data_IF_078818240717
#
_entry.id   IF_078818240717
#
_cell.length_a   1.000
_cell.length_b   1.000
_cell.length_c   1.000
_cell.angle_alpha   90.00
_cell.angle_beta   90.00
_cell.angle_gamma   90.00
#
_symmetry.space_group_name_H-M   'P 1'
#
loop_
_entity.id
_entity.type
_entity.pdbx_description
1 polymer ?
#
# COMPACT_ATOMS: atom_id res chain seq x y z
N UNK A 1 -35.55 -1.36 23.51
CA UNK A 1 -34.55 -1.98 24.49
C UNK A 1 -33.09 -1.41 23.83
N UNK A 2 -32.64 0.03 23.56
CA UNK A 2 -30.99 -0.18 23.02
C UNK A 2 -30.10 -0.88 23.77
N UNK A 3 -29.67 -1.88 23.08
CA UNK A 3 -28.00 -2.53 23.95
C UNK A 3 -27.20 -1.55 23.45
N UNK A 4 -26.88 -1.23 24.57
CA UNK A 4 -25.57 -0.38 24.80
C UNK A 4 -23.94 -0.93 24.15
N UNK A 5 -23.65 -0.20 22.64
CA UNK A 5 -22.47 -0.90 21.76
C UNK A 5 -21.20 -0.67 23.00
N UNK A 6 -20.77 -2.26 23.62
CA UNK A 6 -19.79 -1.66 24.14
C UNK A 6 -18.72 -0.65 23.70
N UNK A 7 -18.40 0.15 24.06
CA UNK A 7 -17.44 1.21 23.12
C UNK A 7 -15.68 0.17 23.07
N UNK A 8 -15.24 0.28 22.06
CA UNK A 8 -14.36 -0.77 21.77
C UNK A 8 -13.18 0.24 22.09
N UNK A 9 -12.29 -0.28 22.73
CA UNK A 9 -11.25 0.66 23.62
C UNK A 9 -9.78 1.15 22.24
N UNK A 10 -9.65 2.49 22.78
CA UNK A 10 -8.74 3.19 21.51
C UNK A 10 -7.61 2.68 21.42
N UNK A 11 -6.78 1.76 22.57
CA UNK A 11 -5.52 0.51 21.96
C UNK A 11 -5.82 0.04 20.99
N UNK A 12 -7.37 -1.04 21.24
CA UNK A 12 -8.05 -2.22 20.61
C UNK A 12 -8.27 -1.68 19.19
N UNK A 13 -8.79 -0.76 18.66
CA UNK A 13 -8.64 0.12 17.35
C UNK A 13 -8.03 0.49 17.01
N UNK A 14 -6.80 0.90 17.78
CA UNK A 14 -5.30 1.63 17.13
C UNK A 14 -4.71 0.12 16.73
N UNK A 15 -4.30 -1.42 17.31
CA UNK A 15 -4.21 -2.27 16.98
C UNK A 15 -4.84 -2.68 15.72
N UNK A 16 -5.99 -3.17 15.32
CA UNK A 16 -6.81 -2.96 14.44
C UNK A 16 -6.63 -2.29 12.85
N UNK A 17 -6.95 -0.94 13.69
CA UNK A 17 -6.09 0.41 12.42
C UNK A 17 -4.75 -0.55 11.65
N UNK A 18 -3.91 -0.88 12.88
CA UNK A 18 -2.69 -1.17 11.98
C UNK A 18 -2.40 -2.54 11.13
N UNK A 19 -3.39 -3.82 11.77
CA UNK A 19 -4.04 -4.58 11.10
C UNK A 19 -4.43 -4.67 9.55
N UNK A 20 -5.29 -3.69 9.33
CA UNK A 20 -6.01 -3.28 8.24
C UNK A 20 -5.81 -2.15 7.44
N UNK A 21 -5.74 -1.47 7.93
CA UNK A 21 -5.48 0.22 7.17
C UNK A 21 -3.92 0.42 7.04
N UNK A 22 -3.23 -0.57 7.76
CA UNK A 22 -1.65 0.01 7.21
C UNK A 22 -0.81 -1.09 6.71
N UNK A 23 -1.46 -2.27 6.27
CA UNK A 23 -0.92 -3.52 5.60
C UNK A 23 -0.61 -3.11 4.70
N UNK A 24 -1.12 -2.57 3.64
CA UNK A 24 -0.92 -1.89 2.18
C UNK A 24 0.64 -0.88 1.98
N UNK A 25 0.52 -0.58 2.95
CA UNK A 25 1.61 0.27 3.18
C UNK A 25 2.67 0.26 3.77
N UNK A 26 2.75 -0.46 4.60
CA UNK A 26 4.08 -1.53 5.63
C UNK A 26 4.73 -2.78 4.32
N UNK A 27 4.10 -3.13 3.59
CA UNK A 27 4.86 -3.97 2.78
C UNK A 27 5.65 -3.19 1.69
N UNK A 28 5.17 -2.21 1.25
CA UNK A 28 5.93 -1.30 0.38
C UNK A 28 7.64 -1.41 0.26
N UNK A 29 7.77 -1.62 1.64
CA UNK A 29 9.38 -1.71 1.73
C UNK A 29 10.11 -2.68 0.94
N UNK A 30 9.14 -4.14 0.64
CA UNK A 30 9.66 -4.74 0.06
C UNK A 30 10.25 -4.58 -1.01
N UNK A 31 9.39 -3.97 -2.03
CA UNK A 31 10.01 -3.35 -3.64
C UNK A 31 10.00 -1.98 -3.92
N UNK A 32 10.21 -0.88 -3.31
CA UNK A 32 9.85 0.48 -3.66
C UNK A 32 11.58 0.86 -3.92
N UNK A 33 12.41 0.77 -2.29
CA UNK A 33 13.52 0.81 -3.00
C UNK A 33 14.79 0.21 -4.11
N UNK A 34 13.99 -1.32 -3.95
CA UNK A 34 14.69 -2.10 -4.83
C UNK A 34 14.01 -1.88 -6.59
N UNK A 35 12.89 -1.45 -6.93
CA UNK A 35 12.40 -1.03 -8.47
C UNK A 35 13.56 0.79 -8.45
N UNK A 36 13.75 1.46 -7.62
CA UNK A 36 14.41 2.42 -8.01
C UNK A 36 15.95 1.90 -8.28
N UNK A 37 16.80 1.37 -7.84
CA UNK A 37 18.23 1.20 -7.69
C UNK A 37 18.21 -0.21 -8.47
N UNK A 38 17.44 -1.47 -9.19
CA UNK A 38 17.53 -2.36 -9.94
C UNK A 38 16.99 -2.14 -11.37
N UNK A 39 16.23 -0.97 -11.74
CA UNK A 39 15.49 -0.51 -13.05
C UNK A 39 16.94 0.24 -13.61
N UNK A 40 18.21 0.21 -13.43
CA UNK A 40 19.34 0.57 -13.76
C UNK A 40 19.04 2.08 -14.72
N UNK A 41 18.24 2.75 -14.37
CA UNK A 41 18.32 4.11 -14.78
C UNK A 41 18.84 5.31 -13.63
N UNK A 42 18.71 4.56 -12.49
CA UNK A 42 19.85 5.31 -11.27
C UNK A 42 21.20 4.94 -11.08
N UNK A 43 22.43 5.88 -11.45
CA UNK A 43 23.88 5.59 -11.48
C UNK A 43 23.62 5.35 -9.77
N UNK A 44 24.62 4.43 -9.52
CA UNK A 44 24.79 3.73 -7.73
C UNK A 44 25.93 4.74 -7.30
N UNK A 45 25.51 5.91 -6.87
CA UNK A 45 26.21 6.47 -6.01
C UNK A 45 25.47 7.05 -4.65
N UNK A 46 26.49 7.53 -3.90
CA UNK A 46 26.08 8.14 -2.40
C UNK A 46 25.25 9.18 -2.26
N UNK A 47 25.68 10.19 -3.30
CA UNK A 47 24.51 11.23 -3.53
C UNK A 47 23.10 10.61 -3.97
N UNK A 48 23.36 10.03 -5.18
CA UNK A 48 21.63 9.68 -5.15
C UNK A 48 21.28 8.85 -4.34
N UNK A 49 21.74 7.82 -3.72
CA UNK A 49 21.21 7.08 -2.29
C UNK A 49 20.28 8.06 -1.54
N UNK A 50 21.61 8.90 -0.98
CA UNK A 50 20.65 10.70 -0.28
C UNK A 50 19.83 10.77 -1.01
N UNK A 51 19.51 11.30 -2.47
CA UNK A 51 18.39 11.89 -2.61
C UNK A 51 17.33 10.59 -2.76
N UNK A 52 17.49 9.87 -2.98
CA UNK A 52 16.63 8.79 -3.66
C UNK A 52 15.40 8.96 -2.00
N UNK A 53 16.41 8.22 -1.14
CA UNK A 53 15.98 8.62 0.35
C UNK A 53 15.41 9.39 1.27
N UNK A 54 15.46 10.91 0.52
CA UNK A 54 15.17 12.02 0.85
C UNK A 54 13.99 12.43 0.22
N UNK A 55 13.77 11.68 -0.90
CA UNK A 55 12.09 12.02 -1.84
C UNK A 55 11.41 10.82 -0.99
N UNK A 56 11.52 9.59 -0.47
CA UNK A 56 10.76 8.50 0.26
C UNK A 56 10.37 9.32 1.53
N UNK A 57 11.26 9.94 2.18
CA UNK A 57 10.94 10.93 3.38
C UNK A 57 10.00 12.17 3.44
N UNK A 58 10.21 12.66 2.13
CA UNK A 58 8.98 13.59 2.23
C UNK A 58 8.21 13.54 1.22
N UNK A 59 8.15 12.00 0.55
CA UNK A 59 6.93 11.99 -0.11
C UNK A 59 6.01 11.06 0.74
N UNK A 60 6.49 10.48 1.61
CA UNK A 60 5.87 9.86 3.15
C UNK A 60 4.91 11.08 3.90
N UNK A 61 6.02 11.81 4.17
CA UNK A 61 5.38 13.05 5.13
C UNK A 61 4.67 14.17 4.42
N UNK A 62 4.54 13.80 3.30
CA UNK A 62 3.65 15.33 2.59
C UNK A 62 2.35 14.52 1.86
N UNK A 63 2.28 13.33 1.47
CA UNK A 63 1.44 12.79 0.91
C UNK A 63 0.17 11.59 2.22
N UNK A 64 1.11 10.86 2.62
CA UNK A 64 0.57 10.26 3.70
C UNK A 64 0.19 11.41 5.27
N UNK A 65 1.19 11.46 5.69
CA UNK A 65 0.90 12.46 7.27
C UNK A 65 0.21 13.94 6.82
N UNK A 66 0.97 14.46 5.93
CA UNK A 66 0.18 16.38 5.25
C UNK A 66 -1.29 15.88 4.95
N UNK A 67 -1.27 15.30 3.61
CA UNK A 67 -2.31 14.72 3.06
C UNK A 67 -3.73 14.30 3.51
N UNK A 68 -3.28 13.20 3.61
CA UNK A 68 -4.47 12.12 4.19
C UNK A 68 -4.36 12.17 5.52
N UNK A 69 -4.06 12.22 6.83
CA UNK A 69 -3.69 11.74 8.08
C UNK A 69 -4.37 13.13 8.33
N UNK A 70 -3.81 14.37 7.90
CA UNK A 70 -4.25 15.74 8.58
C UNK A 70 -4.96 16.53 7.54
N UNK A 71 -5.11 16.63 6.45
CA UNK A 71 -6.12 17.34 5.61
C UNK A 71 -7.29 16.00 5.12
N UNK A 72 -7.03 15.29 4.61
CA UNK A 72 -8.42 14.09 4.18
C UNK A 72 -9.08 13.27 5.10
N UNK A 73 -8.34 12.80 6.33
CA UNK A 73 -9.36 12.67 6.94
C UNK A 73 -10.31 13.62 7.92
N UNK A 74 -10.38 14.95 7.76
CA UNK A 74 -11.33 15.72 8.23
C UNK A 74 -12.64 15.74 7.25
N UNK A 75 -12.59 15.29 5.91
CA UNK A 75 -13.59 15.30 5.28
C UNK A 75 -14.25 14.24 5.53
N UNK A 76 -14.99 14.04 6.38
CA UNK A 76 -16.34 12.81 6.98
C UNK A 76 -17.64 13.23 6.49
N UNK A 77 -18.18 12.06 5.77
CA UNK A 77 -19.91 11.80 5.33
C UNK A 77 -20.46 10.83 6.59
N UNK A 78 -20.78 11.86 7.66
CA UNK A 78 -21.43 11.31 8.65
C UNK A 78 -20.75 10.01 9.23
N UNK A 79 -19.13 10.13 9.66
CA UNK A 79 -18.43 9.54 10.22
C UNK A 79 -17.68 8.15 8.93
N UNK A 80 -18.38 8.30 8.07
CA UNK A 80 -17.61 7.09 6.70
C UNK A 80 -17.19 8.18 5.96
N UNK A 81 -15.82 7.79 5.37
CA UNK A 81 -14.88 7.77 4.75
C UNK A 81 -14.91 7.10 2.57
N UNK A 82 -13.71 7.63 2.45
CA UNK A 82 -13.16 6.86 1.11
C UNK A 82 -13.51 7.51 -0.01
N UNK A 83 -13.60 6.88 -1.18
CA UNK A 83 -13.67 7.87 -2.45
C UNK A 83 -15.11 8.41 -3.00
N UNK A 84 -16.15 7.24 -2.57
CA UNK A 84 -17.48 7.80 -2.57
C UNK A 84 -18.07 8.12 -1.24
N UNK A 85 -17.78 8.79 -0.51
CA UNK A 85 -18.04 9.66 0.52
C UNK A 85 -17.85 11.16 0.21
N UNK A 86 -16.48 10.86 -0.43
CA UNK A 86 -15.47 12.32 -0.86
C UNK A 86 -16.68 12.56 -2.07
N UNK A 87 -16.98 11.64 -3.04
CA UNK A 87 -17.80 12.10 -4.00
C UNK A 87 -19.17 12.75 -3.86
N UNK A 88 -19.58 11.86 -2.90
CA UNK A 88 -21.09 12.39 -1.89
C UNK A 88 -21.06 13.85 -1.68
N UNK A 89 -20.10 14.27 -0.82
CA UNK A 89 -19.52 15.40 -0.12
C UNK A 89 -19.83 16.41 -1.26
N UNK A 90 -18.36 16.26 -2.51
CA UNK A 90 -18.06 17.27 -3.39
C UNK A 90 -19.89 17.31 -4.15
N UNK A 91 -20.47 16.33 -4.60
CA UNK A 91 -21.62 16.54 -5.59
C UNK A 91 -22.77 17.02 -5.08
N UNK A 92 -23.16 16.79 -3.46
CA UNK A 92 -23.48 17.97 -3.19
C UNK A 92 -23.64 19.43 -2.62
N UNK A 93 -21.98 19.38 -2.70
CA UNK A 93 -21.91 21.40 -2.59
C UNK A 93 -21.97 21.71 -4.16
N UNK A 94 -21.38 21.52 -4.94
CA UNK A 94 -22.26 21.75 -6.74
C UNK A 94 -23.31 21.36 -7.06
N UNK A 95 -24.33 20.93 -6.53
CA UNK A 95 -25.77 20.35 -7.08
C UNK A 95 -26.29 21.31 -7.67
N UNK A 96 -25.70 22.65 -7.15
CA UNK A 96 -26.73 23.78 -8.20
C UNK A 96 -26.27 24.02 -9.60
N UNK A 97 -25.03 23.47 -9.60
CA UNK A 97 -24.01 23.59 -11.08
C UNK A 97 -24.27 22.62 -12.17
N UNK A 98 -25.13 22.16 -12.94
CA UNK A 98 -25.11 20.53 -13.29
C UNK A 98 -23.75 20.24 -14.08
N UNK A 99 -22.73 21.19 -14.84
CA UNK A 99 -21.53 21.07 -15.72
C UNK A 99 -20.58 20.64 -14.78
N UNK A 100 -20.42 21.35 -13.26
CA UNK A 100 -19.47 21.15 -12.86
C UNK A 100 -20.18 19.95 -11.87
N UNK A 101 -20.83 19.55 -11.44
CA UNK A 101 -21.78 18.14 -10.96
C UNK A 101 -21.33 17.14 -11.89
N UNK A 102 -21.14 17.17 -13.07
CA UNK A 102 -20.95 16.10 -14.20
C UNK A 102 -19.97 16.24 -14.34
N UNK A 103 -18.77 16.89 -14.20
CA UNK A 103 -17.29 16.75 -14.11
C UNK A 103 -16.89 15.79 -12.91
N UNK A 104 -17.46 15.87 -11.62
CA UNK A 104 -17.03 15.47 -10.69
C UNK A 104 -17.75 14.34 -10.28
N UNK A 105 -19.02 14.09 -10.77
CA UNK A 105 -19.47 12.52 -11.15
C UNK A 105 -18.27 11.89 -11.91
N UNK A 106 -18.02 12.28 -13.18
CA UNK A 106 -16.99 11.34 -14.00
C UNK A 106 -15.51 10.97 -13.30
N UNK A 107 -15.44 12.01 -12.69
CA UNK A 107 -13.81 11.88 -12.12
C UNK A 107 -14.10 10.96 -11.18
N UNK A 108 -15.18 10.93 -9.91
CA UNK A 108 -15.24 9.86 -9.12
C UNK A 108 -15.36 8.38 -9.37
N UNK A 109 -15.82 8.67 -10.56
CA UNK A 109 -16.27 7.20 -11.41
C UNK A 109 -14.92 6.58 -11.76
N UNK A 110 -13.87 7.52 -12.72
CA UNK A 110 -12.99 7.18 -12.82
C UNK A 110 -11.73 7.20 -12.07
N UNK A 111 -12.01 7.73 -10.76
CA UNK A 111 -11.41 7.18 -10.02
C UNK A 111 -11.99 6.44 -9.03
N UNK A 112 -13.10 5.70 -9.03
CA UNK A 112 -13.05 4.31 -8.63
C UNK A 112 -12.67 2.98 -9.88
N UNK A 113 -12.90 3.32 -10.80
CA UNK A 113 -11.98 1.96 -11.74
C UNK A 113 -10.69 1.87 -11.56
N UNK A 114 -9.68 3.27 -11.08
CA UNK A 114 -8.60 3.38 -10.63
C UNK A 114 -8.23 2.51 -9.15
N UNK A 115 -9.35 2.15 -8.32
CA UNK A 115 -9.45 1.43 -7.67
C UNK A 115 -9.18 0.18 -7.50
N UNK A 116 -10.09 -0.06 -8.46
CA UNK A 116 -9.89 -1.53 -9.23
C UNK A 116 -8.40 -2.08 -9.23
N UNK A 117 -8.19 -1.20 -10.58
CA UNK A 117 -6.68 -1.27 -11.28
C UNK A 117 -5.70 -1.46 -9.87
N UNK A 118 -5.54 -0.59 -9.12
CA UNK A 118 -4.55 -0.99 -7.90
C UNK A 118 -5.39 -2.24 -7.24
N UNK A 119 -6.12 -2.85 -6.64
CA UNK A 119 -7.06 -3.71 -6.35
C UNK A 119 -6.19 -4.92 -7.02
N UNK A 120 -5.62 -4.94 -8.02
CA UNK A 120 -5.18 -6.05 -8.82
C UNK A 120 -3.96 -5.59 -8.89
N UNK A 121 -2.99 -4.52 -8.91
CA UNK A 121 -1.40 -4.73 -9.17
C UNK A 121 -1.10 -4.70 -7.62
N UNK A 122 -1.69 -3.86 -6.72
CA UNK A 122 -1.22 -4.37 -5.12
C UNK A 122 -0.71 -5.55 -4.81
N UNK A 123 -1.91 -6.50 -5.06
CA UNK A 123 -2.10 -7.55 -4.18
C UNK A 123 -0.50 -8.55 -5.04
N UNK A 124 -0.67 -8.23 -6.28
CA UNK A 124 0.19 -9.24 -7.37
C UNK A 124 1.44 -8.85 -6.82
N UNK A 125 1.83 -7.48 -6.75
CA UNK A 125 3.36 -6.75 -6.39
C UNK A 125 3.68 -7.26 -4.78
N UNK A 126 3.08 -7.23 -4.13
CA UNK A 126 3.29 -7.18 -3.02
C UNK A 126 3.81 -8.66 -2.35
N UNK A 127 2.41 -9.84 -2.79
CA UNK A 127 2.47 -11.01 -2.31
C UNK A 127 3.68 -11.76 -3.57
N UNK A 128 4.11 -11.25 -4.90
CA UNK A 128 5.51 -11.22 -5.60
C UNK A 128 6.61 -11.63 -5.07
N UNK A 129 6.65 -9.89 -4.61
CA UNK A 129 7.74 -9.37 -3.96
C UNK A 129 8.22 -10.35 -2.60
N UNK A 130 7.22 -10.71 -1.61
CA UNK A 130 7.65 -11.09 -0.51
C UNK A 130 8.29 -12.83 -1.25
N UNK A 131 7.30 -13.41 -1.89
CA UNK A 131 7.86 -14.84 -2.25
C UNK A 131 9.16 -14.81 -3.24
N UNK A 132 9.67 -14.25 -3.70
CA UNK A 132 10.60 -13.51 -4.90
C UNK A 132 12.19 -13.75 -3.28
N UNK A 133 11.86 -13.70 -1.91
CA UNK A 133 12.62 -13.37 -0.60
C UNK A 133 12.82 -14.92 -0.77
N UNK A 134 12.86 -16.22 -1.42
CA UNK A 134 12.65 -17.27 -1.70
C UNK A 134 14.42 -17.49 -2.48
N UNK A 135 14.20 -16.72 -3.64
CA UNK A 135 15.46 -16.65 -4.49
C UNK A 135 16.89 -16.22 -4.03
N UNK A 136 16.78 -15.02 -2.90
CA UNK A 136 17.91 -14.67 -2.12
C UNK A 136 18.47 -15.97 -1.32
N UNK A 137 16.98 -16.68 -0.66
CA UNK A 137 17.57 -18.05 0.37
C UNK A 137 18.39 -18.71 -0.58
N UNK A 138 17.75 -19.28 -1.88
CA UNK A 138 18.74 -20.26 -3.11
C UNK A 138 17.79 -19.79 -4.42
N UNK A 139 19.10 -19.56 -5.11
CA UNK A 139 18.52 -19.37 -6.88
C UNK A 139 18.00 -20.34 -7.29
N UNK A 140 18.08 -21.59 -7.24
CA UNK A 140 17.27 -22.88 -7.07
C UNK A 140 15.80 -22.63 -7.38
N UNK A 141 15.34 -22.33 -6.22
CA UNK A 141 13.62 -21.86 -5.76
C UNK A 141 13.33 -20.66 -6.91
N UNK A 142 14.01 -19.77 -7.68
CA UNK A 142 13.26 -19.42 -8.28
C UNK A 142 12.09 -20.17 -9.46
N UNK A 143 12.27 -21.01 -10.16
CA UNK A 143 11.29 -22.01 -10.13
C UNK A 143 9.68 -21.64 -9.81
N UNK A 144 9.99 -21.59 -8.16
CA UNK A 144 8.87 -21.98 -7.58
C UNK A 144 8.12 -20.71 -6.86
N UNK A 145 8.56 -19.57 -7.10
CA UNK A 145 7.80 -18.60 -7.41
C UNK A 145 6.70 -17.57 -7.58
N UNK A 146 6.76 -18.18 -8.96
CA UNK A 146 5.19 -18.24 -9.67
C UNK A 146 4.25 -19.08 -9.27
N UNK A 147 4.32 -20.21 -8.99
CA UNK A 147 3.53 -20.90 -8.65
C UNK A 147 2.90 -20.99 -7.13
N UNK A 148 4.26 -20.82 -6.15
CA UNK A 148 3.76 -20.27 -4.81
C UNK A 148 3.01 -18.91 -4.80
N UNK A 149 3.56 -17.95 -5.49
CA UNK A 149 2.30 -17.09 -5.27
C UNK A 149 1.05 -16.76 -5.90
N UNK A 150 1.09 -17.91 -6.80
CA UNK A 150 -0.64 -18.41 -7.68
C UNK A 150 -0.65 -18.89 -6.41
N UNK A 151 -0.66 -19.95 -5.97
CA UNK A 151 -1.15 -20.87 -4.29
C UNK A 151 -1.57 -19.80 -3.93
N UNK A 152 -0.89 -18.83 -2.99
CA UNK A 152 -0.82 -18.08 -2.31
C UNK A 152 -2.05 -17.38 -2.74
N UNK A 153 -2.58 -16.69 -3.40
CA UNK A 153 -3.65 -16.03 -3.71
C UNK A 153 -4.43 -16.21 -4.07
N UNK A 154 -4.75 -17.96 -4.42
CA UNK A 154 -5.49 -18.34 -4.63
C UNK A 154 -6.65 -18.74 -3.44
N UNK A 155 -5.82 -19.40 -2.52
CA UNK A 155 -6.14 -19.42 -1.16
C UNK A 155 -6.71 -18.71 -0.79
N UNK A 156 -6.07 -16.92 -0.72
CA UNK A 156 -6.65 -16.03 0.02
C UNK A 156 -7.72 -15.76 -0.78
N UNK A 157 -8.36 -15.79 -1.94
CA UNK A 157 -9.44 -15.46 -2.88
C UNK A 157 -10.54 -16.79 -2.75
N UNK A 158 -9.74 -17.64 -2.39
CA UNK A 158 -11.04 -19.09 -2.04
C UNK A 158 -11.35 -18.89 -0.70
N UNK A 159 -10.70 -18.29 0.12
CA UNK A 159 -11.30 -17.80 1.67
C UNK A 159 -12.01 -16.88 2.24
N UNK A 160 -11.94 -16.28 0.95
CA UNK A 160 -13.00 -14.72 1.19
C UNK A 160 -14.45 -15.47 1.37
N UNK A 161 -15.28 -16.02 0.99
CA UNK A 161 -16.37 -16.52 1.10
C UNK A 161 -16.88 -16.96 2.26
N UNK A 162 -15.99 -17.32 3.43
CA UNK A 162 -15.87 -17.70 4.54
C UNK A 162 -16.27 -16.47 5.56
N UNK A 163 -15.71 -15.61 4.87
CA UNK A 163 -15.87 -14.12 6.32
C UNK A 163 -13.88 -14.11 6.69
N UNK A 164 -13.59 -13.10 7.26
CA UNK A 164 -12.30 -12.81 7.73
C UNK A 164 -13.16 -12.99 9.15
N UNK A 165 -13.71 -12.82 9.96
CA UNK A 165 -13.91 -12.67 11.36
C UNK A 165 -12.95 -13.29 12.22
N UNK A 166 -12.90 -14.47 12.01
CA UNK A 166 -11.70 -15.41 12.76
C UNK A 166 -10.39 -14.99 12.66
N UNK A 167 -10.13 -14.67 11.17
CA UNK A 167 -8.88 -14.56 11.19
C UNK A 167 -8.61 -12.73 10.95
N UNK A 168 -9.54 -12.16 11.06
CA UNK A 168 -8.93 -10.64 11.39
C UNK A 168 -8.32 -10.12 12.75
N UNK A 169 -8.93 -10.86 13.99
CA UNK A 169 -8.43 -10.54 15.22
C UNK A 169 -6.52 -10.69 15.00
N UNK A 170 -6.32 -11.36 14.36
CA UNK A 170 -4.76 -11.72 14.27
C UNK A 170 -4.12 -10.66 13.31
N UNK A 171 -4.75 -9.96 12.54
CA UNK A 171 -3.88 -9.25 11.50
C UNK A 171 -3.50 -8.07 12.35
N UNK A 172 -3.89 -7.29 13.55
CA UNK A 172 -3.32 -6.35 14.46
C UNK A 172 -1.87 -6.86 14.92
N UNK A 173 -1.56 -8.20 15.87
CA UNK A 173 -0.63 -8.43 16.21
C UNK A 173 0.07 -8.96 15.03
N UNK A 174 0.02 -9.55 14.04
CA UNK A 174 1.26 -9.87 13.03
C UNK A 174 2.13 -8.75 12.57
N UNK A 175 0.74 -7.81 12.56
CA UNK A 175 1.11 -6.39 11.63
C UNK A 175 2.28 -5.31 12.84
N UNK A 176 1.70 -5.61 13.80
CA UNK A 176 2.74 -5.02 14.52
C UNK A 176 3.83 -5.87 14.79
N UNK A 177 4.17 -7.02 14.81
CA UNK A 177 5.27 -7.70 14.99
C UNK A 177 6.03 -7.39 13.42
N UNK A 178 5.50 -7.47 12.48
CA UNK A 178 6.22 -7.10 11.24
C UNK A 178 6.83 -6.03 10.94
N UNK A 179 5.94 -4.61 11.82
CA UNK A 179 6.46 -3.12 11.93
C UNK A 179 7.75 -3.31 12.69
N UNK A 180 7.53 -4.31 13.78
CA UNK A 180 8.86 -4.18 15.00
C UNK A 180 9.83 -5.03 14.29
N UNK A 181 9.84 -5.48 13.01
CA UNK A 181 11.03 -6.36 12.82
C UNK A 181 11.61 -5.81 11.17
N UNK A 182 10.73 -4.62 10.52
CA UNK A 182 11.46 -4.39 9.88
C UNK A 182 12.09 -3.02 9.87
N UNK A 183 11.48 -2.31 11.71
CA UNK A 183 12.18 -1.35 12.32
C UNK A 183 13.66 -2.01 12.73
N UNK A 184 13.36 -2.90 13.60
CA UNK A 184 14.98 -3.26 14.23
C UNK A 184 15.98 -3.74 13.15
N UNK A 185 15.51 -4.58 11.86
CA UNK A 185 16.37 -4.47 10.73
C UNK A 185 16.54 -3.39 10.62
N UNK A 186 16.09 -2.11 10.20
CA UNK A 186 16.67 -0.84 9.86
C UNK A 186 17.72 -0.45 11.03
N UNK A 187 17.42 -0.50 11.92
CA UNK A 187 18.04 0.32 12.90
C UNK A 187 19.89 -0.47 13.18
N UNK A 188 19.48 -2.03 13.07
CA UNK A 188 20.64 -2.02 12.98
C UNK A 188 21.67 -1.75 11.86
N UNK A 189 21.28 -1.91 10.72
CA UNK A 189 22.17 -1.23 9.36
C UNK A 189 22.43 0.01 9.70
N UNK A 190 21.39 1.02 10.34
CA UNK A 190 21.71 2.70 10.80
C UNK A 190 22.73 2.84 11.16
N UNK A 191 23.08 1.65 12.32
CA UNK A 191 23.92 1.99 13.28
C UNK A 191 25.64 1.73 13.34
N UNK A 192 25.00 0.70 11.97
CA UNK A 192 26.88 0.48 11.30
C UNK A 192 27.37 1.98 10.03
N UNK A 193 25.83 3.00 9.57
CA UNK A 193 26.12 3.93 8.74
C UNK A 193 25.54 4.81 8.75
N UNK A 194 25.31 5.46 10.38
CA UNK A 194 24.82 6.92 11.02
C UNK A 194 24.39 7.69 9.86
N UNK A 195 25.52 7.89 8.79
CA UNK A 195 25.73 9.30 8.51
C UNK A 195 24.17 9.46 7.30
N UNK A 196 23.86 8.35 7.01
CA UNK A 196 22.79 7.91 6.20
C UNK A 196 21.26 8.63 6.71
N UNK A 197 21.26 9.15 7.63
CA UNK A 197 20.37 10.02 8.61
C UNK A 197 20.08 11.68 8.39
N UNK A 198 21.38 11.89 7.49
CA UNK A 198 21.43 13.17 6.56
C UNK A 198 20.84 13.66 5.42
N UNK A 199 20.39 11.84 5.06
CA UNK A 199 19.48 12.20 4.14
C UNK A 199 17.56 12.40 4.31
N UNK A 200 17.38 12.70 6.20
CA UNK A 200 16.58 13.66 6.25
C UNK A 200 15.83 15.03 5.90
N UNK A 201 16.84 15.68 5.58
CA UNK A 201 17.07 16.94 4.90
C UNK A 201 16.51 16.71 3.48
N UNK A 202 15.95 17.55 3.21
CA UNK A 202 15.39 18.25 2.16
C UNK A 202 16.11 18.19 0.81
N UNK A 203 17.13 18.62 1.46
CA UNK A 203 18.31 19.31 0.48
C UNK A 203 18.76 18.42 -0.57
N UNK A 204 18.71 17.01 -0.04
CA UNK A 204 19.46 15.53 -0.76
C UNK A 204 18.20 15.63 -2.02
N UNK A 205 16.45 15.51 -1.29
CA UNK A 205 15.94 15.70 -3.05
C UNK A 205 16.04 16.68 -3.78
N UNK A 206 15.64 17.65 -3.24
CA UNK A 206 15.91 19.28 -4.31
C UNK A 206 17.30 18.84 -5.35
N UNK A 207 18.50 18.85 -4.76
CA UNK A 207 19.72 18.44 -5.42
C UNK A 207 19.42 17.59 -6.62
N UNK A 208 19.04 16.39 -6.26
CA UNK A 208 18.98 14.79 -6.78
C UNK A 208 17.73 15.27 -7.93
N UNK A 209 16.84 16.12 -8.10
CA UNK A 209 15.63 16.58 -8.69
C UNK A 209 16.46 17.33 -9.90
N UNK A 210 16.97 18.62 -9.25
CA UNK A 210 17.69 19.60 -10.02
C UNK A 210 18.77 19.11 -10.95
N UNK A 211 19.86 18.28 -10.47
CA UNK A 211 20.79 17.64 -11.03
C UNK A 211 20.04 16.92 -12.33
N UNK A 212 19.44 16.17 -12.20
CA UNK A 212 18.61 14.87 -12.81
C UNK A 212 17.37 15.08 -13.30
N UNK A 213 16.32 16.07 -13.83
CA UNK A 213 15.56 16.47 -13.94
C UNK A 213 14.09 15.20 -14.61
N UNK A 214 14.75 14.56 -16.02
CA UNK A 214 14.27 13.20 -16.62
C UNK A 214 14.38 12.20 -15.65
N UNK A 215 15.29 12.07 -15.13
CA UNK A 215 15.60 10.85 -14.09
C UNK A 215 14.83 11.04 -13.17
N UNK A 216 14.48 12.10 -12.46
CA UNK A 216 13.99 12.46 -11.16
C UNK A 216 12.82 12.29 -11.29
N UNK A 217 12.13 12.32 -13.25
CA UNK A 217 10.51 12.17 -13.09
C UNK A 217 10.38 10.97 -13.21
N UNK A 218 11.27 10.08 -13.97
CA UNK A 218 11.23 8.58 -13.99
C UNK A 218 10.85 8.00 -12.76
N UNK A 219 11.51 8.35 -11.92
CA UNK A 219 11.66 7.61 -10.63
C UNK A 219 10.99 7.78 -9.94
N UNK A 220 9.89 9.02 -10.14
CA UNK A 220 8.82 9.67 -9.30
C UNK A 220 7.73 8.19 -9.56
N UNK A 221 7.95 7.75 -10.39
CA UNK A 221 6.84 6.65 -10.04
C UNK A 221 7.41 5.73 -9.43
N UNK A 222 8.88 5.10 -9.37
CA UNK A 222 9.02 4.29 -7.94
C UNK A 222 8.81 4.75 -6.57
N UNK A 223 9.60 6.09 -6.54
CA UNK A 223 9.14 6.40 -5.29
C UNK A 223 7.34 6.61 -5.08
N UNK A 224 6.50 7.09 -5.67
CA UNK A 224 5.11 6.77 -5.26
C UNK A 224 5.28 5.72 -4.55
N UNK A 225 5.35 4.24 -5.41
CA UNK A 225 5.22 2.83 -4.29
C UNK A 225 5.32 2.77 -3.08
N UNK A 226 6.17 4.09 -2.48
CA UNK A 226 6.60 3.81 -0.90
C UNK A 226 5.23 4.42 -0.04
N UNK A 227 4.03 5.05 -0.64
CA UNK A 227 2.92 5.63 -0.59
C UNK A 227 1.55 5.03 -0.92
N UNK A 228 1.78 4.09 -1.51
CA UNK A 228 0.55 2.98 -2.44
C UNK A 228 0.20 2.39 -0.93
N UNK A 229 -1.66 2.42 -1.03
CA UNK A 229 -2.51 2.01 0.37
C UNK A 229 -2.39 2.86 1.39
N UNK A 230 -1.91 4.23 0.62
CA UNK A 230 -2.48 6.12 1.29
C UNK A 230 -4.27 5.91 1.17
N UNK A 231 -5.12 5.93 0.66
CA UNK A 231 -5.80 5.70 0.33
C UNK A 231 -6.71 5.04 1.37
N UNK A 232 -6.36 3.55 1.77
CA UNK A 232 -6.85 2.97 2.53
C UNK A 232 -7.26 3.31 3.54
N UNK A 233 -6.10 4.49 3.99
CA UNK A 233 -6.71 5.27 5.36
C UNK A 233 -7.73 5.88 5.74
N UNK A 234 -8.50 6.71 4.70
CA UNK A 234 -9.52 7.36 4.24
C UNK A 234 -10.64 6.32 4.05
N UNK A 235 -10.72 4.91 3.32
CA UNK A 235 -11.81 3.80 3.19
C UNK A 235 -12.13 3.97 4.26
N UNK A 236 -11.19 2.88 5.36
CA UNK A 236 -11.49 2.51 6.54
C UNK A 236 -11.78 3.62 7.91
N UNK A 237 -11.88 4.73 7.43
CA UNK A 237 -11.95 5.74 8.88
C UNK A 237 -13.20 5.80 9.30
N UNK A 238 -14.81 5.08 9.01
CA UNK A 238 -15.56 4.76 9.26
C UNK A 238 -15.51 3.75 10.20
N UNK A 239 -14.63 2.22 10.23
CA UNK A 239 -14.59 1.63 10.78
C UNK A 239 -13.97 1.89 12.38
N UNK A 240 -12.47 2.58 12.38
CA UNK A 240 -11.49 2.65 13.19
C UNK A 240 -11.67 4.03 13.86
N UNK A 241 -11.80 4.85 13.30
CA UNK A 241 -12.01 6.48 13.65
C UNK A 241 -10.87 6.98 13.33
N UNK A 242 -10.65 8.52 13.10
CA UNK A 242 -10.05 8.84 13.63
C UNK A 242 -8.71 9.51 14.00
N UNK A 243 -8.67 9.48 15.20
CA UNK A 243 -7.85 8.98 16.29
C UNK A 243 -6.98 7.66 16.39
N UNK A 244 -7.88 6.61 16.08
CA UNK A 244 -6.80 5.66 16.30
C UNK A 244 -5.68 5.10 15.03
N UNK A 245 -6.21 5.68 13.80
CA UNK A 245 -5.54 5.58 12.68
C UNK A 245 -4.66 6.94 13.17
N UNK A 246 -4.54 7.90 13.41
CA UNK A 246 -3.51 9.09 13.77
C UNK A 246 -2.50 8.39 14.88
N UNK A 247 -2.87 7.72 15.69
CA UNK A 247 -1.77 7.29 16.69
C UNK A 247 -1.10 6.07 15.89
N UNK A 248 -1.64 4.75 15.19
CA UNK A 248 -1.33 4.01 14.43
C UNK A 248 0.22 4.60 13.83
N UNK A 249 -0.23 5.66 12.94
CA UNK A 249 0.75 6.11 11.91
C UNK A 249 1.92 6.68 12.50
N UNK A 250 1.77 7.94 13.76
CA UNK A 250 2.73 8.43 13.95
C UNK A 250 3.56 7.49 15.47
N UNK A 251 3.08 6.74 15.91
CA UNK A 251 3.69 6.06 17.07
C UNK A 251 4.71 4.84 16.13
N UNK A 252 3.85 3.63 15.57
CA UNK A 252 4.43 2.42 14.74
C UNK A 252 4.73 2.74 13.29
N UNK A 253 4.21 3.19 12.66
CA UNK A 253 3.90 2.69 11.08
C UNK A 253 5.16 3.12 10.72
N UNK A 254 5.06 4.76 10.40
CA UNK A 254 5.74 5.93 9.89
C UNK A 254 7.29 5.42 10.48
N UNK A 255 7.54 5.55 11.67
CA UNK A 255 8.88 5.79 12.22
C UNK A 255 9.57 4.23 11.81
N UNK A 256 8.61 3.07 11.94
CA UNK A 256 9.21 1.48 11.61
C UNK A 256 9.93 1.37 9.67
N UNK A 257 8.61 2.42 9.17
CA UNK A 257 9.00 2.07 7.60
C UNK A 257 9.92 3.46 7.34
N UNK A 258 10.52 4.60 7.87
CA UNK A 258 11.38 5.10 7.74
C UNK A 258 12.71 4.42 8.09
N UNK A 259 12.84 4.11 9.14
CA UNK A 259 13.55 3.17 9.85
C UNK A 259 14.18 1.63 8.84
N UNK A 260 12.93 1.52 8.14
CA UNK A 260 13.37 0.44 7.40
C UNK A 260 13.97 1.04 5.97
N UNK A 261 13.33 1.83 5.33
CA UNK A 261 14.55 2.54 4.00
C UNK A 261 15.57 3.07 4.23
N UNK A 262 16.03 4.11 5.53
CA UNK A 262 17.08 4.05 6.15
C UNK A 262 18.03 3.00 5.99
N UNK A 263 17.67 2.15 6.83
CA UNK A 263 18.34 0.66 7.07
C UNK A 263 19.10 0.08 5.76
N UNK A 264 17.56 -0.08 4.45
CA UNK A 264 18.00 -0.20 3.60
C UNK A 264 19.38 0.70 2.57
N UNK A 265 19.07 1.91 2.76
CA UNK A 265 19.90 2.97 1.91
C UNK A 265 21.55 2.60 3.05
N UNK A 266 21.42 2.43 4.19
CA UNK A 266 22.75 2.11 4.97
C UNK A 266 23.54 0.50 4.57
N UNK A 267 22.78 -0.54 3.97
CA UNK A 267 23.28 -1.56 3.89
C UNK A 267 23.26 -1.20 2.22
N UNK A 268 22.60 -1.13 1.64
CA UNK A 268 23.31 -0.52 0.08
C UNK A 268 24.83 0.24 0.16
N UNK A 269 24.83 1.39 0.89
CA UNK A 269 26.52 2.05 0.82
C UNK A 269 27.12 1.23 1.18
N UNK A 270 27.25 0.22 2.23
CA UNK A 270 27.93 -0.62 2.60
C UNK A 270 28.41 -1.85 1.40
N UNK A 271 27.04 -2.40 0.61
CA UNK A 271 27.03 -3.32 0.19
C UNK A 271 26.68 -2.95 -1.32
N UNK A 272 26.85 -2.61 -2.52
CA UNK A 272 26.74 -2.17 -4.00
C UNK A 272 26.14 -2.89 -4.87
N UNK A 273 26.44 -4.25 -4.41
CA UNK A 273 25.67 -5.02 -5.32
C UNK A 273 24.18 -5.90 -4.86
N UNK A 274 23.99 -5.66 -3.37
CA UNK A 274 23.03 -5.57 -2.95
C UNK A 274 21.37 -5.35 -3.78
N UNK A 275 21.92 -4.11 -4.61
CA UNK A 275 20.44 -3.77 -5.34
C UNK A 275 19.60 -4.39 -5.86
N UNK A 276 19.93 -5.84 -6.38
CA UNK A 276 18.73 -6.83 -6.55
C UNK A 276 17.79 -6.87 -5.87
N UNK A 277 17.83 -6.92 -4.58
CA UNK A 277 16.97 -7.32 -3.63
C UNK A 277 17.33 -6.73 -2.01
N UNK A 278 17.49 -4.91 -2.07
CA UNK A 278 17.88 -4.63 -0.74
C UNK A 278 17.27 -5.31 0.44
N UNK A 279 15.88 -5.66 0.66
CA UNK A 279 15.15 -5.73 1.57
C UNK A 279 15.96 -7.13 2.08
N UNK A 280 15.83 -8.11 1.04
CA UNK A 280 16.07 -9.79 1.68
C UNK A 280 17.54 -9.75 2.21
N UNK A 281 18.29 -9.30 1.32
CA UNK A 281 19.66 -9.30 1.26
C UNK A 281 20.44 -8.17 2.64
N UNK A 282 19.85 -7.57 3.42
CA UNK A 282 20.38 -7.25 5.25
C UNK A 282 19.73 -7.72 5.56
N UNK A 283 18.94 -8.93 5.46
CA UNK A 283 18.60 -9.67 6.29
C UNK A 283 19.18 -10.68 6.91
N UNK A 284 20.42 -11.48 7.93
CA UNK A 284 20.96 -12.23 8.13
C UNK A 284 20.43 -13.98 7.62
N UNK A 285 21.01 -14.50 7.18
CA UNK A 285 20.95 -16.15 6.47
C UNK A 285 19.99 -16.58 7.21
N UNK A 286 20.25 -16.87 9.01
CA UNK A 286 19.37 -17.54 9.32
C UNK A 286 18.17 -17.37 9.71
N UNK A 287 17.99 -15.54 9.29
CA UNK A 287 16.22 -15.08 9.83
C UNK A 287 16.01 -14.89 8.05
N UNK A 288 16.16 -15.13 7.15
CA UNK A 288 15.69 -14.99 5.61
C UNK A 288 14.53 -15.70 5.32
N UNK A 289 14.32 -17.00 6.08
CA UNK A 289 13.35 -18.24 5.37
C UNK A 289 12.17 -16.96 6.75
N UNK A 290 12.30 -17.18 8.16
CA UNK A 290 11.56 -16.78 8.97
C UNK A 290 10.66 -15.40 8.22
N UNK A 291 11.62 -14.27 7.93
CA UNK A 291 11.08 -12.92 7.17
C UNK A 291 10.22 -13.28 5.80
N UNK A 292 10.86 -14.24 5.06
CA UNK A 292 10.06 -14.04 3.70
C UNK A 292 8.60 -14.37 4.38
N UNK A 293 8.66 -15.91 5.47
CA UNK A 293 6.94 -15.69 5.71
C UNK A 293 6.40 -14.70 6.42
N UNK A 294 6.95 -13.96 7.08
CA UNK A 294 6.46 -12.80 7.71
C UNK A 294 6.16 -11.67 7.09
N UNK A 295 6.67 -11.65 5.94
CA UNK A 295 6.39 -11.08 4.71
C UNK A 295 5.63 -11.59 3.98
N UNK A 296 5.39 -12.34 3.56
CA UNK A 296 4.16 -13.36 3.23
C UNK A 296 2.62 -13.17 3.50
N UNK A 297 2.88 -13.46 5.01
CA UNK A 297 1.79 -13.51 5.92
C UNK A 297 1.63 -11.45 6.17
N UNK A 298 2.64 -10.71 5.83
CA UNK A 298 2.04 -9.38 5.92
C UNK A 298 1.36 -8.58 4.61
N UNK A 299 2.00 -9.39 3.24
CA UNK A 299 1.48 -9.23 1.91
C UNK A 299 -0.21 -10.19 1.58
N UNK A 300 -0.12 -10.77 2.49
CA UNK A 300 -1.67 -11.91 2.54
C UNK A 300 -2.36 -11.05 3.28
N UNK A 301 -2.32 -9.98 4.43
CA UNK A 301 -3.23 -9.46 5.30
C UNK A 301 -3.29 -8.07 3.94
N UNK A 302 -2.29 -7.32 3.77
CA UNK A 302 -2.71 -6.17 3.30
C UNK A 302 -3.40 -6.48 1.96
N UNK A 303 -3.03 -7.59 1.14
CA UNK A 303 -4.32 -8.12 -0.06
C UNK A 303 -5.68 -8.01 0.36
N UNK A 304 -5.67 -8.96 1.79
CA UNK A 304 -7.07 -8.97 2.07
C UNK A 304 -8.13 -7.68 2.34
N UNK A 305 -7.11 -6.43 2.71
CA UNK A 305 -7.33 -5.40 2.97
C UNK A 305 -8.64 -4.86 1.51
N UNK A 306 -7.75 -4.67 0.86
CA UNK A 306 -8.04 -4.50 -0.43
C UNK A 306 -9.30 -4.87 -1.29
N UNK A 307 -8.88 -6.45 -0.83
CA UNK A 307 -10.38 -7.26 -1.09
C UNK A 307 -11.40 -6.43 -0.54
N UNK A 308 -11.31 -6.82 0.46
CA UNK A 308 -12.87 -6.46 1.36
C UNK A 308 -12.77 -4.90 0.88
N UNK A 309 -12.00 -3.84 0.70
CA UNK A 309 -12.36 -2.44 0.04
C UNK A 309 -12.84 -2.28 -1.00
N UNK A 310 -12.88 -3.26 -2.14
CA UNK A 310 -13.25 -3.37 -3.72
C UNK A 310 -14.65 -3.73 -3.00
N UNK A 311 -15.33 -4.55 -2.49
CA UNK A 311 -16.35 -4.98 -2.17
C UNK A 311 -17.07 -3.66 -1.47
N UNK A 312 -16.76 -3.53 -0.61
CA UNK A 312 -17.25 -2.51 0.31
C UNK A 312 -17.52 -1.03 -1.29
N UNK A 313 -16.62 -1.05 -1.89
CA UNK A 313 -17.30 0.52 -2.93
C UNK A 313 -18.18 -0.15 -3.90
N UNK A 314 -17.57 -1.90 -4.82
CA UNK A 314 -18.48 -2.19 -5.29
C UNK A 314 -20.08 -2.54 -5.11
N UNK A 315 -20.45 -2.69 -3.91
CA UNK A 315 -21.77 -2.42 -2.94
C UNK A 315 -22.43 -1.08 -3.27
N UNK A 316 -21.53 0.01 -2.87
CA UNK A 316 -21.92 1.38 -2.86
C UNK A 316 -22.04 2.15 -4.12
N UNK A 317 -20.85 1.41 -5.33
CA UNK A 317 -21.48 1.56 -6.95
C UNK A 317 -22.76 1.24 -6.90
N UNK A 318 -23.23 -0.16 -6.53
CA UNK A 318 -24.36 -0.92 -7.23
C UNK A 318 -25.93 0.08 -6.42
N UNK A 319 -25.85 0.49 -5.33
CA UNK A 319 -26.50 1.09 -4.56
C UNK A 319 -27.02 2.67 -4.72
N UNK A 320 -25.44 3.66 -6.02
CA UNK A 320 -25.76 4.34 -6.29
C UNK A 320 -26.71 4.58 -7.95
N UNK A 321 -26.56 3.15 -8.52
CA UNK A 321 -26.83 2.94 -9.71
C UNK A 321 -25.55 3.18 -10.97
N UNK A 322 -24.53 2.94 -10.43
CA UNK A 322 -22.78 2.57 -11.35
C UNK A 322 -22.92 1.65 -12.01
N UNK A 323 -23.27 0.69 -10.84
CA UNK A 323 -23.17 -0.84 -11.65
C UNK A 323 -24.57 -1.41 -11.61
N UNK A 324 -24.57 -2.36 -12.60
CA UNK A 324 -25.93 -3.19 -12.09
C UNK A 324 -25.65 -4.15 -10.85
N UNK A 325 -27.00 -4.63 -10.73
CA UNK A 325 -27.43 -5.39 -9.50
C UNK A 325 -26.42 -6.82 -9.80
N UNK A 326 -25.71 -6.87 -8.90
CA UNK A 326 -24.83 -8.30 -8.70
C UNK A 326 -25.19 -8.65 -7.36
N UNK A 327 -25.17 -10.11 -7.44
CA UNK A 327 -25.18 -10.73 -5.78
C UNK A 327 -24.42 -10.54 -5.29
N UNK A 328 -24.85 -10.17 -3.75
CA UNK A 328 -24.02 -9.67 -2.98
C UNK A 328 -24.22 -10.59 -1.79
N UNK A 329 -23.27 -11.14 -0.92
CA UNK A 329 -23.58 -12.15 0.07
C UNK A 329 -23.25 -11.59 1.33
N UNK A 330 -23.74 -11.14 1.92
CA UNK A 330 -23.51 -11.06 4.07
C UNK A 330 -22.79 -11.91 4.49
N UNK A 331 -21.82 -11.81 4.88
CA UNK A 331 -20.86 -13.09 5.81
C UNK A 331 -20.72 -13.07 7.00
N UNK A 332 -21.55 -11.67 7.25
CA UNK A 332 -21.76 -11.95 8.64
C UNK A 332 -23.31 -10.76 9.06
N UNK A 333 -24.06 -11.69 9.99
CA UNK A 333 -25.20 -10.74 10.65
C UNK A 333 -25.17 -10.16 11.15
N UNK A 334 -23.75 -9.98 11.94
CA UNK A 334 -24.38 -9.08 13.37
C UNK A 334 -23.32 -7.94 13.04
N UNK A 335 -22.42 -7.71 11.97
CA UNK A 335 -21.52 -6.28 10.79
C UNK A 335 -22.13 -6.24 9.51
N UNK A 336 -22.76 -5.34 9.62
CA UNK A 336 -23.66 -5.43 7.76
C UNK A 336 -22.07 -4.82 7.38
N UNK A 337 -21.46 -4.65 7.50
CA UNK A 337 -20.23 -3.92 6.28
C UNK A 337 -19.61 -5.01 5.95
N UNK A 338 -19.67 -6.77 6.42
CA UNK A 338 -18.68 -7.26 5.81
C UNK A 338 -19.33 -8.20 4.54
N UNK A 339 -19.40 -7.97 3.42
CA UNK A 339 -20.09 -8.03 2.69
C UNK A 339 -19.14 -9.03 1.71
N UNK A 340 -19.54 -10.31 0.20
CA UNK A 340 -18.57 -10.96 -0.18
C UNK A 340 -19.55 -10.82 -1.95
N UNK A 341 -18.51 -10.50 -2.85
CA UNK A 341 -19.11 -10.43 -3.93
C UNK A 341 -18.52 -11.26 -5.00
N UNK A 342 -19.21 -12.55 -5.37
CA UNK A 342 -18.59 -13.43 -6.26
C UNK A 342 -18.05 -13.39 -7.76
N UNK A 343 -18.64 -12.04 -8.03
CA UNK A 343 -17.82 -11.98 -9.16
C UNK A 343 -16.94 -10.74 -9.63
N UNK A 344 -16.73 -10.48 -8.22
CA UNK A 344 -15.96 -9.12 -8.53
C UNK A 344 -14.57 -10.34 -7.46
N UNK A 345 -15.03 -11.07 -6.44
CA UNK A 345 -13.76 -11.98 -6.32
C UNK A 345 -12.98 -12.89 -7.68
N UNK A 346 -13.38 -13.30 -7.78
CA UNK A 346 -12.75 -14.28 -8.76
C UNK A 346 -12.38 -13.44 -9.92
N UNK A 347 -13.51 -12.30 -10.57
CA UNK A 347 -12.71 -11.31 -11.77
C UNK A 347 -11.72 -10.82 -11.11
N UNK A 348 -11.17 -10.45 -10.13
CA UNK A 348 -9.90 -9.74 -9.28
C UNK A 348 -8.85 -10.74 -9.40
N UNK A 349 -9.14 -12.16 -8.57
CA UNK A 349 -7.96 -13.39 -8.88
C UNK A 349 -7.61 -13.68 -10.19
N UNK A 350 -8.54 -13.47 -11.12
CA UNK A 350 -8.26 -13.80 -12.52
C UNK A 350 -7.37 -12.71 -13.07
N UNK A 351 -7.64 -11.05 -12.96
CA UNK A 351 -7.12 -10.42 -13.62
C UNK A 351 -5.68 -10.40 -12.85
N UNK A 352 -5.18 -10.67 -11.26
CA UNK A 352 -4.43 -10.67 -10.75
C UNK A 352 -3.37 -11.84 -11.10
N UNK A 353 -3.94 -12.92 -11.30
CA UNK A 353 -3.26 -14.47 -11.54
C UNK A 353 -2.80 -14.23 -13.33
N UNK A 354 -3.47 -13.46 -14.25
CA UNK A 354 -3.07 -13.03 -15.29
C UNK A 354 -1.83 -11.90 -15.30
N UNK A 355 -1.95 -10.78 -14.33
CA UNK A 355 -0.86 -10.29 -14.51
C UNK A 355 -0.16 -10.76 -13.42
N UNK A 356 0.72 -11.61 -12.52
CA UNK A 356 1.67 -12.57 -12.18
C UNK A 356 2.05 -13.10 -13.28
N UNK A 357 1.31 -13.60 -14.26
CA UNK A 357 2.19 -14.41 -15.11
C UNK A 357 2.40 -13.91 -16.71
N UNK A 358 2.23 -12.53 -16.56
CA UNK A 358 2.75 -11.80 -17.71
C UNK A 358 4.08 -11.14 -17.39
N UNK A 359 4.16 -10.34 -15.74
CA UNK A 359 5.00 -9.72 -16.07
C UNK A 359 5.96 -10.85 -14.77
N UNK A 360 5.90 -11.96 -14.49
CA UNK A 360 6.91 -12.38 -14.03
C UNK A 360 7.40 -12.52 -12.82
N UNK A 361 7.94 -10.96 -12.65
CA UNK A 361 8.22 -10.00 -11.36
C UNK A 361 7.93 -8.84 -10.89
N UNK A 362 8.26 -8.76 -9.56
CA UNK A 362 7.60 -7.47 -9.13
C UNK A 362 7.70 -6.13 -9.38
N UNK A 363 9.47 -6.02 -9.68
CA UNK A 363 10.24 -5.45 -10.59
C UNK A 363 9.50 -4.81 -11.63
N UNK A 364 9.36 -5.81 -12.79
CA UNK A 364 8.23 -5.09 -14.04
C UNK A 364 6.88 -4.86 -13.47
N UNK A 365 5.86 -5.81 -12.74
CA UNK A 365 4.73 -5.27 -12.04
C UNK A 365 4.68 -3.59 -11.72
N UNK A 366 6.09 -3.25 -10.58
CA UNK A 366 6.12 -2.29 -9.83
C UNK A 366 6.67 -0.92 -11.02
N UNK A 367 6.97 -1.37 -12.06
CA UNK A 367 7.95 -0.54 -12.99
C UNK A 367 6.21 0.17 -14.10
N UNK A 368 5.67 -1.00 -14.49
CA UNK A 368 3.92 -0.89 -15.06
C UNK A 368 3.17 0.03 -14.55
N UNK A 369 3.42 -0.23 -13.03
CA UNK A 369 2.25 0.52 -12.20
C UNK A 369 3.07 1.57 -11.88
N UNK A 370 4.11 2.16 -11.83
CA UNK A 370 4.55 3.73 -11.67
C UNK A 370 4.33 4.50 -13.20
N UNK A 371 4.74 4.26 -14.06
CA UNK A 371 4.27 4.04 -15.31
C UNK A 371 2.89 4.62 -15.20
N UNK A 372 1.97 3.80 -15.50
CA UNK A 372 0.79 4.43 -15.25
C UNK A 372 0.03 5.54 -14.41
N UNK A 373 0.84 5.39 -13.52
CA UNK A 373 0.63 6.40 -12.02
C UNK A 373 1.05 8.01 -12.98
N UNK A 374 2.10 7.78 -13.38
CA UNK A 374 2.91 9.44 -14.08
C UNK A 374 1.58 9.61 -14.93
N UNK A 375 1.24 8.80 -16.36
CA UNK A 375 0.01 8.89 -16.91
C UNK A 375 -1.09 9.45 -16.97
N UNK A 376 -1.28 8.76 -15.35
CA UNK A 376 -2.82 9.33 -15.30
C UNK A 376 -2.79 10.92 -14.33
N UNK A 377 -1.97 11.25 -13.55
CA UNK A 377 -1.49 12.17 -12.76
C UNK A 377 -0.99 13.45 -13.69
N UNK A 378 -0.97 13.36 -15.45
CA UNK A 378 -0.61 14.27 -16.11
C UNK A 378 -1.84 15.42 -16.00
N UNK A 379 -2.84 14.28 -16.41
CA UNK A 379 -4.20 15.59 -17.17
C UNK A 379 -4.89 15.83 -15.93
N UNK A 380 -4.38 15.69 -14.54
CA UNK A 380 -4.97 16.37 -13.25
C UNK A 380 -4.16 17.74 -13.23
N UNK A 381 -3.38 18.37 -13.55
CA UNK A 381 -1.99 19.16 -13.54
C UNK A 381 -3.09 20.41 -14.62
N UNK A 382 -3.30 19.66 -15.76
CA UNK A 382 -4.00 20.74 -16.70
C UNK A 382 -5.09 21.68 -16.10
N UNK A 383 -5.83 20.68 -14.79
CA UNK A 383 -6.63 21.44 -14.19
C UNK A 383 -6.75 22.15 -13.02
N UNK A 384 -5.04 22.46 -12.74
CA UNK A 384 -4.70 23.34 -11.10
C UNK A 384 -4.21 24.94 -11.91
N UNK A 385 -4.38 24.79 -13.34
CA UNK A 385 -4.54 26.09 -13.69
C UNK A 385 -5.96 27.04 -13.40
#
# INVERSE_FOLDING_TARGET
>A
MSKAHAKTSVPALTLGAIGVVYGDIGTSVLYSVKEVFNSGHVAFNVANIYGVLSLFVWTITIIVSLKYISLVLRADNKGEGGLIAMLALASSAVKHRPKLHAVIMTMGIFGTCLFYGDGVITPSISVLSAVEGLTVVSPRLHSVVIPATLTILFLLFFVQKFGTKGIGKLFGPVMVLWFLLIAGIGVYHIQHNVEILQAINPIYAYQFVMTNPTLAFIILGAVVLCVTGGEALYADMGHFGKKPIRIAWFSIVMPALLLNYFGQGAFLLANPDGKSNPFFLMIPDAMRIPMVVMATLATVIASQALISGAFSITKQAVQLGFLPRMRIVYTNVKEVGQVYIPAINWGLFIAIAFAVVMFKSSGALAAAYGLSLIHISEPTRLLSI
#
